data_IF_237910856919
#
_entry.id   IF_237910856919
#
_cell.length_a   1.000
_cell.length_b   1.000
_cell.length_c   1.000
_cell.angle_alpha   90.00
_cell.angle_beta   90.00
_cell.angle_gamma   90.00
#
_symmetry.space_group_name_H-M   'P 1'
#
loop_
_entity.id
_entity.type
_entity.pdbx_description
1 polymer ?
#
# COMPACT_ATOMS: atom_id res chain seq x y z
N UNK A 1 11.99 -38.03 5.52
CA UNK A 1 12.44 -38.25 4.39
C UNK A 1 10.57 -38.02 3.35
N UNK A 2 9.95 -38.63 3.90
CA UNK A 2 8.77 -38.09 2.84
C UNK A 2 7.63 -36.71 3.50
N UNK A 3 7.86 -36.91 4.45
CA UNK A 3 7.79 -35.57 5.66
C UNK A 3 8.23 -34.24 4.66
N UNK A 4 9.44 -34.38 4.97
CA UNK A 4 10.34 -33.32 4.09
C UNK A 4 10.24 -32.88 2.98
N UNK A 5 9.99 -33.53 2.10
CA UNK A 5 9.11 -33.80 0.65
C UNK A 5 7.56 -32.84 0.42
N UNK A 6 6.84 -33.17 1.11
CA UNK A 6 5.80 -32.50 1.65
C UNK A 6 5.64 -31.13 1.70
N UNK A 7 6.42 -30.78 3.20
CA UNK A 7 6.89 -29.33 3.61
C UNK A 7 7.57 -28.89 2.53
N UNK A 8 8.56 -29.16 1.77
CA UNK A 8 9.44 -28.68 0.51
C UNK A 8 8.18 -28.08 -0.51
N UNK A 9 7.33 -29.27 -1.43
CA UNK A 9 6.25 -28.88 -1.77
C UNK A 9 5.17 -28.10 -1.49
N UNK A 10 5.03 -28.05 -0.40
CA UNK A 10 3.70 -26.96 -0.01
C UNK A 10 4.52 -25.77 0.31
N UNK A 11 5.67 -25.78 0.81
CA UNK A 11 6.52 -24.25 1.13
C UNK A 11 6.72 -23.68 -0.68
N UNK A 12 7.15 -24.20 -1.93
CA UNK A 12 7.14 -24.14 -3.11
C UNK A 12 5.35 -23.82 -3.59
N UNK A 13 4.59 -24.36 -3.10
CA UNK A 13 3.28 -23.77 -3.84
C UNK A 13 2.46 -22.88 -3.22
N UNK A 14 3.03 -22.35 -2.12
CA UNK A 14 2.96 -21.44 -0.66
C UNK A 14 3.69 -20.21 -1.82
N UNK A 15 4.40 -20.56 -1.71
CA UNK A 15 5.62 -19.13 -2.28
C UNK A 15 5.14 -18.88 -3.88
N UNK A 16 5.02 -19.97 -4.89
CA UNK A 16 3.93 -19.38 -6.07
C UNK A 16 2.72 -18.70 -5.90
N UNK A 17 2.14 -19.36 -4.70
CA UNK A 17 0.63 -18.82 -5.11
C UNK A 17 0.93 -17.04 -4.27
N UNK A 18 1.95 -17.01 -3.24
CA UNK A 18 2.24 -15.42 -2.73
C UNK A 18 2.53 -14.68 -3.91
N UNK A 19 3.91 -15.17 -4.30
CA UNK A 19 4.27 -14.38 -5.38
C UNK A 19 3.70 -13.90 -6.86
N UNK A 20 2.66 -15.04 -7.02
CA UNK A 20 1.45 -14.75 -7.98
C UNK A 20 0.51 -13.68 -7.47
N UNK A 21 0.15 -13.76 -6.14
CA UNK A 21 -0.71 -12.67 -5.29
C UNK A 21 -0.38 -11.54 -5.43
N UNK A 22 1.01 -10.73 -5.30
CA UNK A 22 1.70 -9.66 -5.41
C UNK A 22 2.23 -9.03 -6.08
N UNK A 23 2.78 -9.75 -6.87
CA UNK A 23 3.85 -9.69 -7.79
C UNK A 23 3.17 -9.79 -8.82
N UNK A 24 2.09 -10.64 -9.32
CA UNK A 24 1.69 -11.18 -11.32
C UNK A 24 1.01 -10.11 -11.96
N UNK A 25 0.87 -8.83 -11.29
CA UNK A 25 0.24 -7.23 -12.21
C UNK A 25 1.53 -7.35 -12.99
N UNK A 26 2.63 -7.23 -12.15
CA UNK A 26 3.91 -6.92 -13.01
C UNK A 26 3.99 -6.82 -14.38
N UNK A 27 4.96 -5.98 -15.17
CA UNK A 27 5.07 -6.28 -16.32
C UNK A 27 5.59 -7.51 -16.60
N UNK A 28 7.18 -7.34 -16.11
CA UNK A 28 7.82 -9.07 -16.20
C UNK A 28 7.07 -10.45 -16.40
N UNK A 29 5.34 -10.14 -15.85
CA UNK A 29 5.00 -11.30 -15.97
C UNK A 29 4.48 -11.55 -16.94
N UNK A 30 3.78 -10.56 -17.93
CA UNK A 30 2.69 -10.58 -18.68
C UNK A 30 2.89 -11.72 -19.65
N UNK A 31 1.69 -12.55 -19.73
CA UNK A 31 1.40 -13.84 -20.39
C UNK A 31 1.67 -15.31 -19.68
N UNK A 32 2.62 -14.41 -18.59
CA UNK A 32 3.24 -16.36 -18.11
C UNK A 32 1.96 -16.60 -16.82
N UNK A 33 2.22 -17.96 -16.57
CA UNK A 33 0.98 -18.64 -15.85
C UNK A 33 1.07 -17.13 -14.36
N UNK A 34 2.56 -17.20 -13.81
CA UNK A 34 1.99 -16.50 -12.88
C UNK A 34 1.26 -15.23 -12.96
N UNK A 35 0.81 -14.78 -13.93
CA UNK A 35 -0.16 -13.46 -14.14
C UNK A 35 -1.60 -14.53 -13.90
N UNK A 36 -1.81 -15.37 -14.59
CA UNK A 36 -2.87 -16.09 -14.89
C UNK A 36 -3.25 -16.67 -13.48
N UNK A 37 -2.64 -17.32 -12.77
CA UNK A 37 -2.51 -17.00 -11.38
C UNK A 37 -3.37 -15.81 -10.48
N UNK A 38 -2.40 -14.91 -10.60
CA UNK A 38 -2.57 -13.77 -10.21
C UNK A 38 -3.95 -13.23 -10.56
N UNK A 39 -4.93 -13.42 -11.83
CA UNK A 39 -5.63 -13.32 -12.35
C UNK A 39 -6.51 -14.08 -11.81
N UNK A 40 -6.81 -15.57 -11.73
CA UNK A 40 -7.57 -16.23 -10.66
C UNK A 40 -7.87 -15.53 -9.29
N UNK A 41 -6.72 -15.51 -9.00
CA UNK A 41 -7.02 -15.43 -7.38
C UNK A 41 -7.73 -13.84 -6.90
N UNK A 42 -7.77 -12.74 -8.01
CA UNK A 42 -7.81 -11.86 -7.85
C UNK A 42 -9.35 -11.32 -8.08
N UNK A 43 -9.36 -11.90 -9.45
CA UNK A 43 -10.72 -11.56 -10.04
C UNK A 43 -11.91 -13.08 -10.36
N UNK A 44 -11.21 -14.03 -11.00
CA UNK A 44 -11.73 -15.46 -11.21
C UNK A 44 -12.33 -15.85 -10.08
N UNK A 45 -11.69 -16.26 -9.15
CA UNK A 45 -11.86 -17.40 -7.91
C UNK A 45 -13.58 -16.42 -7.38
N UNK A 46 -13.61 -15.12 -7.30
CA UNK A 46 -14.63 -14.32 -6.79
C UNK A 46 -15.77 -14.74 -7.79
N UNK A 47 -15.60 -14.11 -9.28
CA UNK A 47 -16.49 -14.36 -9.93
C UNK A 47 -16.87 -16.05 -9.98
N UNK A 48 -16.56 -16.86 -9.77
CA UNK A 48 -16.79 -18.34 -9.79
C UNK A 48 -17.94 -18.34 -8.35
N UNK A 49 -17.04 -17.96 -7.35
CA UNK A 49 -17.60 -17.75 -6.36
C UNK A 49 -19.07 -17.68 -6.09
N UNK A 50 -19.26 -16.50 -6.94
CA UNK A 50 -20.50 -15.74 -6.66
C UNK A 50 -21.94 -16.30 -8.15
N UNK A 51 -21.30 -17.03 -8.73
CA UNK A 51 -21.47 -18.22 -9.65
C UNK A 51 -22.42 -19.32 -8.83
N UNK A 52 -20.75 -19.84 -8.31
CA UNK A 52 -21.61 -21.06 -7.28
C UNK A 52 -23.02 -20.94 -6.55
N UNK A 53 -22.91 -19.52 -5.79
CA UNK A 53 -23.46 -18.75 -5.05
C UNK A 53 -24.64 -19.24 -5.72
N UNK A 54 -24.94 -18.52 -6.95
CA UNK A 54 -26.14 -18.22 -7.54
C UNK A 54 -27.08 -19.61 -8.33
N UNK A 55 -25.90 -20.35 -8.69
CA UNK A 55 -26.35 -22.07 -8.87
C UNK A 55 -27.00 -22.88 -7.76
N UNK A 56 -26.48 -22.52 -6.21
CA UNK A 56 -27.16 -23.35 -4.88
C UNK A 56 -27.96 -22.79 -4.35
N UNK A 57 -28.14 -21.10 -4.57
CA UNK A 57 -28.95 -20.13 -3.99
C UNK A 57 -30.16 -19.50 -4.65
N UNK A 58 -29.58 -19.33 -5.66
CA UNK A 58 -30.73 -18.84 -6.49
C UNK A 58 -29.96 -17.40 -6.58
N UNK A 59 -31.01 -16.16 -7.07
CA UNK A 59 -30.57 -14.52 -7.15
C UNK A 59 -30.30 -13.90 -5.89
N UNK A 60 -31.48 -14.40 -4.91
CA UNK A 60 -31.33 -14.31 -3.53
C UNK A 60 -30.05 -14.33 -2.94
N UNK A 61 -29.50 -15.52 -2.83
CA UNK A 61 -27.94 -15.70 -1.98
C UNK A 61 -26.89 -14.89 -3.27
N UNK A 62 -26.89 -14.22 -4.31
CA UNK A 62 -25.88 -13.95 -4.53
C UNK A 62 -26.50 -12.37 -4.65
N UNK A 63 -27.64 -11.65 -4.39
CA UNK A 63 -27.67 -10.73 -4.05
C UNK A 63 -27.41 -10.32 -2.68
N UNK A 64 -27.65 -11.42 -1.93
CA UNK A 64 -27.10 -11.17 -0.40
C UNK A 64 -25.73 -11.01 -0.02
N UNK A 65 -24.68 -11.66 -1.12
CA UNK A 65 -23.37 -11.55 -0.95
C UNK A 65 -22.93 -10.38 -1.74
N UNK A 66 -23.64 -9.40 -2.93
CA UNK A 66 -23.47 -8.22 -3.12
C UNK A 66 -23.92 -7.15 -2.66
N UNK A 67 -24.91 -7.71 -1.41
CA UNK A 67 -25.62 -6.28 -0.31
C UNK A 67 -24.25 -6.20 0.63
N UNK A 68 -23.71 -7.91 1.01
CA UNK A 68 -22.33 -7.23 2.45
C UNK A 68 -21.28 -7.28 1.56
N UNK A 69 -20.88 -7.68 0.27
CA UNK A 69 -19.96 -6.59 -0.66
C UNK A 69 -20.25 -5.18 -0.36
N UNK A 70 -21.15 -4.86 -1.19
CA UNK A 70 -21.18 -3.07 -0.89
C UNK A 70 -21.42 -2.85 0.24
N UNK A 71 -21.98 -3.25 1.52
CA UNK A 71 -21.70 -2.69 2.86
C UNK A 71 -20.04 -2.93 3.79
N UNK A 72 -19.59 -3.46 3.12
CA UNK A 72 -18.31 -3.77 3.45
C UNK A 72 -17.12 -2.56 2.63
N UNK A 73 -17.69 -3.09 1.52
CA UNK A 73 -16.46 -1.71 0.43
C UNK A 73 -16.82 -0.75 0.14
N UNK A 74 -18.31 -0.65 -0.06
CA UNK A 74 -18.71 0.89 -1.11
C UNK A 74 -19.37 2.08 -0.06
N UNK A 75 -19.30 1.63 0.98
CA UNK A 75 -19.94 2.41 2.34
C UNK A 75 -18.83 2.63 3.58
N UNK A 76 -19.10 3.72 4.39
CA UNK A 76 -18.52 4.03 5.24
C UNK A 76 -18.81 3.11 6.71
N UNK A 77 -18.04 1.68 6.89
CA UNK A 77 -18.37 0.95 7.97
C UNK A 77 -16.90 0.49 8.84
N UNK A 78 -17.23 0.08 10.17
CA UNK A 78 -16.13 0.35 11.12
C UNK A 78 -15.29 -0.79 10.73
N UNK A 79 -15.42 -2.03 10.71
CA UNK A 79 -15.28 -3.30 10.52
C UNK A 79 -14.21 -3.76 10.04
N UNK A 80 -13.61 -2.75 9.39
CA UNK A 80 -11.45 -3.02 9.27
C UNK A 80 -10.65 -2.20 10.56
N UNK A 81 -11.64 -1.42 11.01
CA UNK A 81 -10.83 -0.49 12.16
C UNK A 81 -11.00 -1.46 13.63
N UNK A 82 -12.22 -2.10 13.35
CA UNK A 82 -12.15 -3.04 14.69
C UNK A 82 -11.52 -4.59 14.03
N UNK A 83 -11.27 -4.67 13.42
CA UNK A 83 -10.42 -6.05 13.16
C UNK A 83 -8.65 -6.07 13.30
N UNK A 84 -8.68 -4.03 12.80
CA UNK A 84 -7.13 -3.20 13.18
C UNK A 84 -7.11 -3.55 14.78
N UNK A 85 -8.13 -3.04 15.47
CA UNK A 85 -7.95 -2.95 17.08
C UNK A 85 -7.82 -4.32 17.74
N UNK A 86 -8.23 -5.16 16.75
CA UNK A 86 -8.09 -6.75 17.37
C UNK A 86 -7.21 -7.22 17.33
N UNK A 87 -6.78 -7.26 15.70
CA UNK A 87 -5.14 -7.40 15.72
C UNK A 87 -3.76 -6.87 16.55
N UNK A 88 -4.14 -5.36 16.93
CA UNK A 88 -3.07 -5.01 17.69
C UNK A 88 -2.57 -5.51 19.04
N UNK A 89 -4.69 -5.46 19.89
CA UNK A 89 -4.78 -6.05 20.99
C UNK A 89 -4.71 -7.23 21.20
N UNK A 90 -5.05 -8.16 20.50
CA UNK A 90 -4.19 -9.30 19.95
C UNK A 90 -2.85 -9.81 20.51
N UNK A 91 -2.49 -9.19 19.26
CA UNK A 91 -0.66 -9.55 19.26
C UNK A 91 0.11 -8.62 20.78
N UNK A 92 -0.36 -7.68 21.48
CA UNK A 92 0.28 -7.29 22.17
C UNK A 92 -0.11 -8.04 23.74
N UNK A 93 -1.36 -8.54 23.85
CA UNK A 93 -2.13 -9.53 24.64
C UNK A 93 -1.26 -11.10 25.00
N UNK A 94 -1.00 -11.52 23.68
CA UNK A 94 0.13 -12.78 23.11
C UNK A 94 1.41 -12.42 23.98
N UNK A 95 2.23 -11.42 23.15
CA UNK A 95 3.19 -10.74 23.66
C UNK A 95 3.35 -10.57 25.36
N UNK A 96 2.30 -9.64 25.92
CA UNK A 96 2.19 -9.74 27.03
C UNK A 96 2.43 -11.16 28.04
N UNK A 97 1.24 -12.10 27.34
CA UNK A 97 1.38 -13.62 28.39
C UNK A 97 2.71 -14.62 27.97
N UNK A 98 3.02 -14.21 27.13
CA UNK A 98 4.21 -15.68 26.12
C UNK A 98 5.44 -14.51 26.78
N UNK A 99 5.89 -13.54 26.95
CA UNK A 99 6.97 -12.99 27.00
C UNK A 99 7.14 -11.78 28.11
N UNK A 100 6.18 -11.38 28.51
CA UNK A 100 6.83 -10.82 30.15
C UNK A 100 6.97 -11.07 31.21
N UNK A 101 6.73 -12.69 31.48
CA UNK A 101 7.71 -13.44 32.41
C UNK A 101 9.11 -13.60 32.48
N UNK A 102 9.64 -13.55 31.13
CA UNK A 102 11.12 -13.23 30.99
C UNK A 102 11.72 -12.25 30.70
N UNK A 103 11.23 -11.15 31.61
CA UNK A 103 11.35 -9.62 31.44
C UNK A 103 11.19 -8.89 32.79
N UNK A 104 12.78 -8.84 33.88
CA UNK A 104 13.55 -8.73 33.09
C UNK A 104 14.03 -10.34 32.43
N UNK A 105 15.15 -9.51 32.09
CA UNK A 105 15.93 -10.61 31.52
C UNK A 105 17.33 -10.17 30.68
N UNK A 106 18.25 -11.35 30.84
CA UNK A 106 19.18 -11.05 30.62
C UNK A 106 19.79 -9.37 29.86
N UNK A 107 19.04 -9.88 28.48
CA UNK A 107 19.25 -8.24 27.34
C UNK A 107 18.54 -7.23 27.60
N UNK A 108 17.64 -7.52 28.69
CA UNK A 108 15.98 -7.04 28.48
C UNK A 108 15.52 -6.12 29.79
N UNK A 109 15.86 -5.21 30.07
CA UNK A 109 15.60 -4.34 31.82
C UNK A 109 13.44 -4.47 31.55
N UNK A 110 13.30 -4.40 33.32
CA UNK A 110 11.80 -4.36 33.54
C UNK A 110 11.57 -3.00 32.81
N UNK A 111 11.65 -1.92 32.44
CA UNK A 111 10.95 -0.76 31.67
C UNK A 111 10.38 -1.21 30.31
N UNK A 112 11.03 -2.39 29.45
CA UNK A 112 10.20 -2.37 28.62
C UNK A 112 8.86 -2.86 28.49
N UNK A 113 8.55 -3.44 29.69
CA UNK A 113 7.22 -3.68 30.34
C UNK A 113 6.43 -2.27 29.91
N UNK A 114 6.38 -1.39 30.89
CA UNK A 114 5.63 -0.04 31.05
C UNK A 114 5.96 0.30 29.57
N UNK A 115 7.28 1.11 28.70
CA UNK A 115 7.09 1.80 27.48
C UNK A 115 6.73 0.71 26.55
N UNK A 116 6.39 -0.37 26.46
CA UNK A 116 5.96 -1.25 25.11
C UNK A 116 4.02 -0.89 25.46
N UNK A 117 3.58 -0.71 26.89
CA UNK A 117 1.99 -0.69 27.01
C UNK A 117 2.11 0.78 26.55
N UNK A 118 3.16 2.05 26.86
CA UNK A 118 3.00 3.74 26.26
C UNK A 118 3.26 3.43 24.85
N UNK A 119 4.05 2.71 24.44
CA UNK A 119 4.11 2.74 23.12
C UNK A 119 2.99 2.09 21.73
N UNK A 120 2.12 1.00 22.47
CA UNK A 120 1.09 0.70 21.91
C UNK A 120 -0.11 2.21 22.06
N UNK A 121 -0.34 2.45 23.13
CA UNK A 121 -1.29 3.53 23.41
C UNK A 121 -0.94 4.89 22.58
N UNK A 122 0.28 4.89 22.25
CA UNK A 122 0.72 6.21 21.01
C UNK A 122 0.13 5.69 19.98
N UNK A 123 0.01 4.50 19.56
CA UNK A 123 -0.66 4.22 18.41
C UNK A 123 -1.64 3.82 17.67
N UNK A 124 -2.69 3.08 18.81
CA UNK A 124 -3.91 3.79 19.27
C UNK A 124 -4.46 5.26 19.12
N UNK A 125 -3.48 5.93 19.77
CA UNK A 125 -3.94 7.70 19.43
C UNK A 125 -3.94 8.26 17.89
N UNK A 126 -2.41 7.70 17.60
CA UNK A 126 -2.25 8.20 15.68
C UNK A 126 -3.56 7.62 15.01
N UNK A 127 -4.25 6.26 15.29
CA UNK A 127 -5.00 5.74 14.65
C UNK A 127 -6.52 6.49 14.63
N UNK A 128 -7.24 6.85 15.76
CA UNK A 128 -7.60 7.49 16.12
C UNK A 128 -7.46 8.66 15.28
N UNK A 129 -6.64 9.77 15.77
CA UNK A 129 -6.03 10.78 15.03
C UNK A 129 -6.76 10.81 13.30
N UNK A 130 -6.11 9.61 12.78
CA UNK A 130 -5.66 9.71 11.34
C UNK A 130 -7.86 8.89 10.70
N UNK A 131 -8.53 8.37 11.72
CA UNK A 131 -9.86 8.16 11.80
C UNK A 131 -10.63 9.23 11.70
N UNK A 132 -10.55 9.59 12.90
CA UNK A 132 -11.71 10.89 13.16
C UNK A 132 -11.01 11.83 12.68
N UNK A 133 -10.17 12.60 12.53
CA UNK A 133 -9.78 13.63 11.78
C UNK A 133 -10.52 13.99 10.71
N UNK A 134 -11.12 15.41 10.20
CA UNK A 134 -10.97 15.89 8.98
C UNK A 134 -10.71 15.70 8.33
N UNK A 135 -10.82 15.52 6.98
CA UNK A 135 -9.53 15.50 6.04
C UNK A 135 -9.34 16.42 5.14
N UNK A 136 -9.84 17.30 5.54
CA UNK A 136 -9.87 18.72 4.57
C UNK A 136 -11.41 18.50 3.36
N UNK A 137 -12.82 18.33 4.23
CA UNK A 137 -13.64 18.35 3.93
C UNK A 137 -14.31 19.81 3.33
N UNK A 138 -14.59 19.94 2.01
CA UNK A 138 -14.80 21.24 0.56
C UNK A 138 -16.66 20.91 1.17
N UNK A 139 -16.92 22.08 1.28
CA UNK A 139 -18.41 23.13 1.61
C UNK A 139 -19.11 23.59 0.83
N UNK A 140 -19.64 24.24 0.56
CA UNK A 140 -20.18 25.70 0.06
C UNK A 140 -19.57 27.10 0.74
N UNK A 141 -19.54 26.54 2.09
CA UNK A 141 -18.82 28.14 2.96
C UNK A 141 -17.73 27.53 2.65
N UNK A 142 -16.49 26.85 2.08
CA UNK A 142 -15.17 27.08 2.24
C UNK A 142 -14.72 26.90 0.65
N UNK A 143 -15.84 26.59 -0.04
CA UNK A 143 -14.83 26.35 -1.05
C UNK A 143 -14.03 27.39 -1.95
N UNK A 144 -14.59 28.63 -0.90
CA UNK A 144 -13.97 29.91 -2.09
C UNK A 144 -13.05 30.07 -1.70
N UNK A 145 -11.95 29.71 -0.36
CA UNK A 145 -10.68 29.59 0.17
C UNK A 145 -9.85 28.30 -0.70
N UNK A 146 -11.03 27.26 -0.46
CA UNK A 146 -10.00 26.17 -1.56
C UNK A 146 -9.68 26.39 -2.59
N UNK A 147 -10.34 27.31 -3.38
CA UNK A 147 -9.95 27.38 -4.94
C UNK A 147 -8.66 28.22 -5.08
N UNK A 148 -8.35 28.76 -4.24
CA UNK A 148 -6.86 29.82 -4.44
C UNK A 148 -5.95 29.18 -3.84
N UNK A 149 -5.99 27.65 -3.01
CA UNK A 149 -4.91 26.96 -2.44
C UNK A 149 -3.50 26.18 -3.52
N UNK A 150 -4.54 26.38 -4.77
CA UNK A 150 -3.76 25.65 -5.32
C UNK A 150 -3.87 26.17 -6.90
N UNK A 151 -3.02 26.41 -7.97
CA UNK A 151 -3.16 26.57 -9.25
C UNK A 151 -3.60 25.12 -10.26
N UNK A 152 -5.00 25.12 -10.93
CA UNK A 152 -5.07 24.79 -12.16
C UNK A 152 -3.75 24.28 -12.77
N UNK A 153 -3.16 23.10 -13.62
CA UNK A 153 -2.45 22.65 -14.18
C UNK A 153 -2.90 22.55 -15.59
N UNK A 154 -4.14 22.75 -15.76
CA UNK A 154 -5.24 22.34 -17.22
C UNK A 154 -4.59 21.03 -17.47
N UNK A 155 -3.83 20.22 -17.07
CA UNK A 155 -3.91 19.11 -17.64
C UNK A 155 -4.46 17.41 -16.62
N UNK A 156 -4.20 17.41 -15.99
CA UNK A 156 -4.94 16.82 -14.82
C UNK A 156 -5.75 17.11 -13.60
N UNK A 157 -6.02 18.90 -14.15
CA UNK A 157 -7.17 19.23 -13.16
C UNK A 157 -7.25 20.88 -13.38
N UNK A 158 -8.15 20.47 -14.24
CA UNK A 158 -9.06 22.27 -14.84
C UNK A 158 -10.07 22.21 -14.16
N UNK A 159 -10.21 23.56 -14.41
CA UNK A 159 -11.99 23.94 -13.51
C UNK A 159 -13.13 23.31 -14.15
N UNK A 160 -13.63 22.58 -13.24
CA UNK A 160 -14.94 21.59 -12.89
C UNK A 160 -15.59 21.85 -11.98
N UNK A 161 -17.09 21.86 -11.69
CA UNK A 161 -18.12 21.69 -11.00
C UNK A 161 -17.89 19.97 -10.73
N UNK A 162 -18.33 19.65 -9.01
CA UNK A 162 -18.93 18.45 -8.60
C UNK A 162 -20.20 17.87 -8.93
N UNK A 163 -20.33 17.03 -9.87
CA UNK A 163 -22.12 17.07 -9.69
C UNK A 163 -22.46 16.62 -8.76
N UNK A 164 -21.94 15.46 -7.52
CA UNK A 164 -23.17 15.69 -6.85
C UNK A 164 -23.08 16.39 -5.76
N UNK A 165 -22.01 17.43 -5.49
CA UNK A 165 -21.68 18.25 -4.46
C UNK A 165 -22.51 19.59 -4.69
N UNK A 166 -22.40 19.62 -6.53
CA UNK A 166 -23.12 21.36 -6.71
C UNK A 166 -21.79 21.91 -6.27
N UNK A 167 -20.56 22.07 -6.18
CA UNK A 167 -20.08 22.74 -5.66
C UNK A 167 -18.81 23.10 -7.27
N UNK A 168 -17.83 24.16 -6.95
CA UNK A 168 -16.52 24.39 -7.89
C UNK A 168 -15.61 23.18 -7.19
N UNK A 169 -14.71 22.50 -8.25
CA UNK A 169 -13.88 21.47 -7.85
C UNK A 169 -12.41 22.01 -7.41
N UNK A 170 -11.74 22.97 -6.07
CA UNK A 170 -10.70 22.87 -6.52
C UNK A 170 -9.44 21.97 -6.87
N UNK A 171 -8.04 22.84 -7.72
CA UNK A 171 -7.62 21.81 -8.02
C UNK A 171 -6.85 20.73 -6.63
N UNK A 172 -6.49 19.40 -6.96
CA UNK A 172 -6.42 18.62 -6.09
C UNK A 172 -7.35 17.83 -5.21
N UNK A 173 -8.29 18.55 -5.47
CA UNK A 173 -9.65 18.00 -4.97
C UNK A 173 -10.18 16.63 -5.55
N UNK A 174 -11.23 16.07 -5.00
CA UNK A 174 -11.81 14.63 -5.61
C UNK A 174 -12.76 14.57 -4.44
N UNK A 175 -14.17 14.35 -5.01
CA UNK A 175 -15.57 13.73 -4.34
C UNK A 175 -15.39 12.16 -4.27
N UNK A 176 -15.11 11.68 -2.78
CA UNK A 176 -15.46 10.31 -2.72
C UNK A 176 -16.50 9.60 -2.18
N UNK A 177 -17.52 8.67 -3.18
CA UNK A 177 -18.23 7.94 -3.29
C UNK A 177 -18.50 7.16 -2.22
N UNK A 178 -17.70 7.11 -1.40
CA UNK A 178 -17.98 6.14 -0.20
C UNK A 178 -17.98 7.12 0.76
N UNK A 179 -17.25 7.93 0.98
CA UNK A 179 -17.45 9.40 1.87
C UNK A 179 -18.94 10.18 1.77
N UNK A 180 -19.35 10.00 0.32
CA UNK A 180 -19.94 11.23 -0.11
C UNK A 180 -19.92 12.52 -0.13
N UNK A 181 -18.49 13.37 0.04
CA UNK A 181 -18.02 14.15 0.01
C UNK A 181 -16.74 14.54 -1.04
N UNK A 182 -16.67 15.97 -1.07
CA UNK A 182 -15.70 16.24 -1.54
C UNK A 182 -14.32 16.65 -0.48
N UNK A 183 -13.20 16.24 -1.00
CA UNK A 183 -11.63 16.01 -0.26
C UNK A 183 -11.24 17.08 -0.95
N UNK A 184 -10.29 18.28 -0.27
CA UNK A 184 -9.20 18.93 -0.52
C UNK A 184 -7.70 18.17 -0.42
N UNK A 185 -7.05 18.35 -1.25
CA UNK A 185 -5.62 17.39 -1.72
C UNK A 185 -5.77 16.10 -1.42
N UNK A 186 -6.73 15.77 -2.40
CA UNK A 186 -7.60 13.89 -2.12
C UNK A 186 -5.96 13.03 -1.99
N UNK A 187 -5.83 11.94 -0.99
CA UNK A 187 -4.83 11.01 -1.51
C UNK A 187 -5.22 9.76 -1.93
N UNK A 188 -6.01 9.47 -1.15
CA UNK A 188 -7.32 7.94 -1.22
C UNK A 188 -8.46 7.97 0.09
N UNK A 189 -9.39 7.13 -0.03
CA UNK A 189 -10.22 6.31 0.84
C UNK A 189 -9.69 5.42 1.54
N UNK A 190 -9.13 5.16 2.89
CA UNK A 190 -8.42 4.65 3.62
C UNK A 190 -9.57 3.36 4.28
N UNK A 191 -9.86 2.35 3.66
CA UNK A 191 -10.98 1.28 4.40
C UNK A 191 -10.20 1.21 5.87
N UNK A 192 -9.34 1.38 5.95
CA UNK A 192 -8.55 0.58 7.43
C UNK A 192 -9.22 1.78 8.48
N UNK A 193 -8.74 2.95 8.38
CA UNK A 193 -8.92 4.39 9.09
C UNK A 193 -10.90 4.94 8.91
N UNK A 194 -11.98 4.04 8.06
CA UNK A 194 -13.05 4.29 7.43
C UNK A 194 -13.05 5.82 7.19
N UNK A 195 -11.80 6.05 6.45
CA UNK A 195 -11.99 7.96 6.22
C UNK A 195 -10.84 8.39 5.07
N UNK A 196 -11.36 9.47 4.33
CA UNK A 196 -10.48 9.52 3.37
C UNK A 196 -8.92 10.21 3.85
N UNK A 197 -8.10 10.30 3.55
CA UNK A 197 -6.59 10.99 3.44
C UNK A 197 -6.37 11.73 2.64
N UNK A 198 -6.56 13.04 3.35
CA UNK A 198 -6.61 14.59 2.84
C UNK A 198 -5.74 15.49 3.21
N UNK A 199 -5.39 16.69 2.80
CA UNK A 199 -4.89 17.09 3.40
C UNK A 199 -4.96 18.05 4.68
N UNK A 200 -6.29 18.05 5.69
CA UNK A 200 -5.89 18.14 7.14
C UNK A 200 -5.50 16.76 8.16
N UNK A 201 -6.22 15.53 7.54
CA UNK A 201 -5.10 14.38 8.02
C UNK A 201 -3.79 13.53 7.50
N UNK A 202 -3.67 14.02 6.33
CA UNK A 202 -2.28 13.72 6.01
C UNK A 202 -0.87 13.07 6.63
N UNK A 203 -0.65 14.26 7.48
CA UNK A 203 0.46 14.15 8.63
C UNK A 203 -0.09 12.95 10.05
N UNK A 204 -1.36 13.14 10.03
CA UNK A 204 -1.61 11.53 11.18
C UNK A 204 -1.37 10.63 11.01
N UNK A 205 -1.71 10.40 9.68
CA UNK A 205 -1.69 8.78 8.81
C UNK A 205 -0.19 8.54 8.08
N UNK A 206 0.86 9.72 8.39
CA UNK A 206 2.18 9.69 8.03
C UNK A 206 2.54 9.32 9.51
N UNK A 207 2.95 10.21 10.18
CA UNK A 207 2.44 9.81 11.95
C UNK A 207 2.42 8.29 12.22
N UNK A 208 1.26 7.97 12.10
CA UNK A 208 1.14 6.28 12.33
C UNK A 208 1.76 5.27 11.51
N UNK A 209 2.06 5.70 10.11
CA UNK A 209 2.54 4.37 9.73
C UNK A 209 3.90 4.74 9.78
N UNK A 210 4.39 5.34 10.60
CA UNK A 210 5.96 5.73 10.86
C UNK A 210 6.03 5.18 12.11
N UNK A 211 5.15 5.34 13.04
CA UNK A 211 4.83 4.64 14.34
C UNK A 211 4.84 3.35 14.13
N UNK A 212 3.99 2.82 13.83
CA UNK A 212 3.55 1.48 13.33
C UNK A 212 4.89 0.57 12.78
N UNK A 213 5.50 1.05 11.81
CA UNK A 213 6.93 0.95 11.57
C UNK A 213 7.67 0.63 12.77
N UNK A 214 7.89 1.33 13.45
CA UNK A 214 8.79 1.44 14.46
C UNK A 214 8.53 0.57 15.65
N UNK A 215 6.96 0.26 16.04
CA UNK A 215 6.84 -0.72 17.09
C UNK A 215 6.92 -1.75 16.84
N UNK A 216 6.54 -2.41 15.48
CA UNK A 216 6.50 -3.84 14.98
C UNK A 216 8.43 -3.84 14.82
N UNK A 217 9.28 -2.99 14.52
CA UNK A 217 10.73 -3.24 14.70
C UNK A 217 10.92 -3.83 16.36
N UNK A 218 10.60 -2.60 16.68
CA UNK A 218 11.09 -2.80 18.13
C UNK A 218 10.72 -4.21 19.20
N UNK A 219 9.27 -4.20 18.71
CA UNK A 219 8.77 -5.80 19.70
C UNK A 219 9.33 -7.05 18.80
N UNK A 220 9.94 -7.17 17.35
CA UNK A 220 10.40 -8.22 17.04
C UNK A 220 11.95 -8.30 17.33
N UNK A 221 12.65 -6.91 17.80
CA UNK A 221 13.93 -7.16 18.43
C UNK A 221 13.88 -7.52 19.95
N UNK A 222 12.76 -6.50 20.31
CA UNK A 222 12.58 -7.05 21.99
C UNK A 222 12.08 -8.63 22.09
N UNK A 223 11.17 -9.34 21.11
CA UNK A 223 11.51 -10.81 20.79
C UNK A 223 12.84 -11.42 20.87
N UNK A 224 13.25 -10.51 20.08
CA UNK A 224 14.46 -11.39 19.77
C UNK A 224 15.46 -11.43 21.36
N UNK A 225 15.73 -10.41 21.48
CA UNK A 225 16.43 -10.13 22.73
C UNK A 225 16.46 -10.96 24.42
N UNK A 226 14.57 -11.52 24.14
CA UNK A 226 14.27 -12.01 25.06
C UNK A 226 14.95 -13.51 24.66
N UNK A 227 14.34 -14.40 23.14
CA UNK A 227 14.89 -15.55 22.69
C UNK A 227 16.77 -15.47 22.98
N UNK A 228 17.42 -14.74 22.81
CA UNK A 228 18.89 -14.68 23.40
C UNK A 228 18.98 -14.41 24.65
N UNK A 229 18.58 -13.58 25.26
CA UNK A 229 18.18 -13.83 27.04
C UNK A 229 18.34 -15.17 27.67
N UNK A 230 16.85 -15.87 26.99
CA UNK A 230 16.97 -17.34 27.48
C UNK A 230 18.11 -18.32 26.99
N UNK A 231 18.79 -18.56 25.78
CA UNK A 231 19.73 -19.15 25.56
C UNK A 231 20.93 -19.21 26.54
N UNK A 232 21.13 -17.93 26.24
CA UNK A 232 22.10 -17.53 27.85
C UNK A 232 22.00 -17.81 29.10
N UNK A 233 20.96 -17.88 29.81
CA UNK A 233 20.64 -17.64 31.08
C UNK A 233 20.61 -19.40 31.45
N UNK A 234 19.77 -20.28 30.44
CA UNK A 234 19.83 -21.32 30.59
C UNK A 234 21.33 -22.13 29.95
N UNK A 235 22.31 -21.39 29.97
CA UNK A 235 23.49 -22.00 29.23
C UNK A 235 23.18 -22.92 27.92
N UNK A 236 22.15 -22.96 27.23
CA UNK A 236 21.56 -23.56 25.97
C UNK A 236 23.17 -24.62 24.93
N UNK A 237 23.86 -23.75 25.06
CA UNK A 237 24.82 -23.43 24.07
C UNK A 237 26.15 -24.75 24.43
N UNK A 238 26.83 -24.31 25.56
CA UNK A 238 27.06 -25.24 26.80
C UNK A 238 26.57 -27.14 26.56
N UNK A 239 25.08 -26.86 27.21
CA UNK A 239 24.27 -28.01 27.44
C UNK A 239 24.43 -29.05 25.85
N UNK A 240 24.29 -28.21 25.28
CA UNK A 240 23.98 -28.92 23.44
C UNK A 240 25.60 -29.24 23.12
N UNK A 241 26.42 -28.22 23.16
CA UNK A 241 27.84 -28.78 23.11
C UNK A 241 28.58 -30.00 23.84
N UNK A 242 28.03 -30.25 25.16
CA UNK A 242 28.64 -31.34 26.13
C UNK A 242 27.25 -32.64 25.33
N UNK A 243 26.14 -32.29 25.75
CA UNK A 243 25.03 -33.46 24.87
C UNK A 243 25.33 -33.98 23.69
N UNK A 244 25.62 -33.34 22.64
CA UNK A 244 26.03 -33.91 20.81
C UNK A 244 27.66 -34.22 20.66
N UNK A 245 28.15 -34.09 21.89
CA UNK A 245 29.55 -33.91 21.54
C UNK A 245 30.05 -33.00 20.73
N UNK A 246 29.82 -31.77 20.27
CA UNK A 246 30.18 -31.13 18.89
C UNK A 246 31.37 -30.28 19.55
N UNK A 247 31.89 -29.86 19.10
CA UNK A 247 32.85 -28.87 19.33
C UNK A 247 32.52 -27.53 18.93
N UNK A 248 33.17 -26.66 19.77
CA UNK A 248 32.37 -24.87 19.78
C UNK A 248 32.23 -24.21 18.15
N UNK A 249 31.91 -24.78 17.33
CA UNK A 249 32.13 -24.51 15.72
C UNK A 249 30.18 -24.04 15.50
N UNK A 250 30.18 -22.70 15.33
CA UNK A 250 28.86 -22.06 15.17
C UNK A 250 27.74 -22.82 14.13
N UNK A 251 28.66 -23.18 12.92
CA UNK A 251 27.85 -24.14 11.92
C UNK A 251 27.30 -25.58 12.31
N UNK A 252 27.70 -26.29 12.87
CA UNK A 252 27.06 -27.20 13.87
C UNK A 252 26.32 -27.05 14.74
N UNK A 253 26.40 -26.10 15.67
CA UNK A 253 25.22 -25.78 16.83
C UNK A 253 24.58 -25.53 16.55
N UNK A 254 24.66 -24.31 15.41
CA UNK A 254 23.22 -23.60 15.08
C UNK A 254 21.96 -23.75 14.81
N UNK A 255 21.98 -25.33 14.16
CA UNK A 255 20.66 -26.02 13.89
C UNK A 255 20.10 -26.70 15.23
N UNK A 256 20.93 -27.23 16.22
CA UNK A 256 20.47 -27.72 17.47
C UNK A 256 19.96 -26.73 18.58
N UNK A 257 20.23 -25.34 18.18
CA UNK A 257 19.99 -24.31 18.79
C UNK A 257 18.58 -23.68 18.33
N UNK A 258 18.74 -23.24 17.12
CA UNK A 258 17.06 -23.38 16.14
C UNK A 258 16.22 -24.49 16.59
N UNK A 259 16.52 -25.99 16.88
CA UNK A 259 15.60 -26.65 16.83
C UNK A 259 15.26 -26.45 18.60
N UNK A 260 16.03 -25.91 19.45
CA UNK A 260 15.46 -26.28 20.55
C UNK A 260 14.84 -24.92 20.87
N UNK A 261 14.98 -23.73 20.55
CA UNK A 261 13.94 -22.69 20.18
C UNK A 261 12.67 -22.74 19.31
N UNK A 262 12.67 -23.33 18.87
CA UNK A 262 11.36 -23.93 18.22
C UNK A 262 10.70 -24.35 18.78
N UNK A 263 11.32 -25.38 19.49
CA UNK A 263 10.53 -26.30 20.84
C UNK A 263 10.04 -25.80 21.73
N UNK A 264 10.48 -24.59 21.93
CA UNK A 264 10.59 -24.11 23.62
C UNK A 264 10.30 -23.09 23.54
N UNK A 265 10.40 -22.27 22.45
CA UNK A 265 9.83 -20.87 22.25
C UNK A 265 9.38 -20.68 20.82
N UNK A 266 8.23 -21.68 20.50
CA UNK A 266 7.84 -21.42 19.27
C UNK A 266 6.73 -20.08 19.05
N UNK A 267 6.12 -19.20 20.31
CA UNK A 267 5.10 -18.46 20.21
C UNK A 267 5.79 -17.32 19.79
N UNK A 268 6.97 -17.25 20.68
CA UNK A 268 8.25 -15.85 20.83
C UNK A 268 8.51 -15.92 19.02
N UNK A 269 9.10 -16.74 18.97
CA UNK A 269 9.33 -17.09 17.49
C UNK A 269 8.10 -16.79 16.05
N UNK A 270 7.12 -17.40 16.41
CA UNK A 270 5.97 -16.62 15.58
C UNK A 270 5.56 -15.19 15.57
N UNK A 271 5.71 -14.97 16.89
CA UNK A 271 5.21 -13.35 16.87
C UNK A 271 6.07 -12.36 16.16
N UNK A 272 7.84 -12.54 16.75
CA UNK A 272 9.26 -12.42 16.25
C UNK A 272 8.86 -11.90 14.60
N UNK A 273 8.47 -13.28 13.98
CA UNK A 273 8.52 -13.44 12.43
C UNK A 273 6.93 -12.49 11.78
N UNK A 274 6.14 -12.96 12.88
CA UNK A 274 4.94 -12.16 12.21
C UNK A 274 5.36 -10.55 12.07
N UNK A 275 5.53 -9.89 12.89
CA UNK A 275 6.21 -8.26 13.66
C UNK A 275 7.40 -7.98 12.48
N UNK A 276 8.26 -8.91 12.47
CA UNK A 276 9.30 -8.47 11.24
C UNK A 276 9.22 -8.38 9.65
N UNK A 277 7.79 -9.54 9.87
CA UNK A 277 7.38 -9.17 7.61
C UNK A 277 5.89 -8.01 8.15
N UNK A 278 5.28 -7.63 9.15
CA UNK A 278 4.94 -6.37 9.00
C UNK A 278 5.30 -5.24 9.12
N UNK A 279 6.70 -5.08 9.72
CA UNK A 279 7.56 -4.07 9.59
C UNK A 279 7.94 -3.98 8.12
N UNK A 280 8.37 -5.17 7.54
CA UNK A 280 9.29 -5.06 6.22
C UNK A 280 7.79 -4.32 5.12
N UNK A 281 6.68 -4.78 5.37
CA UNK A 281 5.49 -4.78 4.41
C UNK A 281 5.13 -2.50 4.84
N UNK A 282 5.23 -2.54 6.34
CA UNK A 282 4.83 -0.82 6.37
C UNK A 282 6.02 0.06 6.31
N UNK A 283 7.26 -0.47 5.63
CA UNK A 283 8.64 -0.09 5.68
C UNK A 283 8.03 0.37 4.03
N UNK A 284 7.96 -0.81 3.29
CA UNK A 284 7.72 -0.40 2.03
C UNK A 284 6.41 0.58 1.58
N UNK A 285 5.26 1.13 2.30
CA UNK A 285 3.61 1.38 1.92
C UNK A 285 4.63 2.77 2.82
N UNK A 286 5.29 2.87 3.87
CA UNK A 286 5.53 4.40 4.09
C UNK A 286 6.49 4.63 3.58
N UNK A 287 7.52 4.35 2.52
CA UNK A 287 8.35 4.50 2.04
C UNK A 287 8.07 4.96 0.36
N UNK A 288 6.69 4.40 -0.24
CA UNK A 288 6.18 4.95 -0.88
C UNK A 288 5.41 6.41 -0.61
N UNK A 289 4.16 6.37 0.45
CA UNK A 289 3.85 7.76 0.68
C UNK A 289 4.99 8.81 1.48
N UNK A 290 5.92 8.36 1.92
CA UNK A 290 7.10 8.90 2.25
C UNK A 290 7.48 10.03 0.96
N UNK A 291 7.81 9.10 -0.48
CA UNK A 291 8.43 9.52 -1.51
C UNK A 291 6.90 10.52 -2.33
N UNK A 292 5.95 10.30 -2.06
CA UNK A 292 5.01 11.29 -2.16
C UNK A 292 4.76 12.41 -1.70
N UNK A 293 4.78 12.38 -0.15
CA UNK A 293 4.89 13.68 0.59
C UNK A 293 6.20 14.53 -0.11
N UNK A 294 7.79 13.86 -0.44
CA UNK A 294 8.60 14.64 -0.49
C UNK A 294 8.41 15.51 -1.97
N UNK A 295 8.01 14.57 -2.54
CA UNK A 295 7.55 14.91 -4.18
C UNK A 295 5.96 16.03 -4.27
N UNK A 296 5.60 16.52 -3.73
CA UNK A 296 4.44 17.04 -3.45
C UNK A 296 3.27 16.34 -4.07
N UNK A 297 3.30 14.98 -4.08
CA UNK A 297 2.63 14.28 -5.10
C UNK A 297 1.27 13.56 -4.01
N UNK A 298 0.27 13.56 -4.70
CA UNK A 298 -0.67 12.34 -3.88
C UNK A 298 -0.65 11.25 -4.98
N UNK A 299 -1.44 10.08 -4.00
CA UNK A 299 -1.45 8.85 -4.86
C UNK A 299 -2.74 8.98 -6.04
N UNK A 300 -3.74 9.85 -5.61
CA UNK A 300 -4.62 9.79 -6.84
C UNK A 300 -4.21 10.95 -7.60
N UNK A 301 -3.00 11.70 -7.71
CA UNK A 301 -2.49 12.22 -8.96
C UNK A 301 -1.57 11.34 -9.83
N UNK A 302 -0.69 10.08 -9.03
CA UNK A 302 -0.56 9.34 -9.76
C UNK A 302 -0.97 8.69 -10.64
N UNK A 303 -2.22 8.16 -10.13
CA UNK A 303 -3.00 7.41 -11.06
C UNK A 303 -3.83 8.12 -12.11
N UNK A 304 -4.09 9.32 -11.82
CA UNK A 304 -4.76 10.64 -13.00
C UNK A 304 -3.31 10.74 -14.51
N UNK A 305 -1.56 10.56 -13.58
CA UNK A 305 -0.83 10.72 -14.93
C UNK A 305 -0.79 9.73 -15.39
N UNK A 306 -0.58 8.55 -14.61
CA UNK A 306 -0.74 6.83 -15.28
C UNK A 306 -1.83 6.93 -16.70
N UNK A 307 -3.22 7.74 -16.23
CA UNK A 307 -3.95 7.51 -16.81
C UNK A 307 -3.47 8.52 -17.85
N UNK A 308 -3.19 9.96 -18.02
CA UNK A 308 -3.11 10.59 -19.04
C UNK A 308 -1.90 10.19 -19.90
N UNK A 309 -0.67 9.40 -19.31
CA UNK A 309 0.37 9.41 -19.98
C UNK A 309 0.16 7.81 -20.77
N UNK A 310 -0.86 7.30 -20.62
CA UNK A 310 -1.40 5.89 -21.24
C UNK A 310 -2.48 6.42 -22.67
N UNK A 311 -3.32 7.11 -22.15
CA UNK A 311 -3.55 8.06 -23.36
C UNK A 311 -3.23 8.94 -24.28
N UNK A 312 -1.91 9.42 -24.11
CA UNK A 312 -0.94 10.02 -24.73
C UNK A 312 -0.46 9.30 -25.68
N UNK A 313 0.03 8.32 -25.21
CA UNK A 313 0.91 7.06 -26.05
C UNK A 313 -0.42 6.53 -26.79
N UNK A 314 -1.58 6.20 -26.58
CA UNK A 314 -2.41 5.61 -27.41
C UNK A 314 -3.14 6.89 -28.42
N UNK A 315 -2.81 7.91 -28.40
CA UNK A 315 -3.32 8.86 -29.33
C UNK A 315 -1.86 9.16 -30.33
N UNK A 316 -0.51 8.63 -29.64
CA UNK A 316 0.60 9.06 -30.82
C UNK A 316 0.50 8.00 -31.38
N UNK A 317 0.34 6.84 -31.06
CA UNK A 317 -0.06 5.23 -31.73
C UNK A 317 -0.63 5.45 -32.57
N UNK A 318 -2.12 5.93 -32.88
CA UNK A 318 -2.85 6.55 -33.17
C UNK A 318 -2.83 7.07 -34.23
N UNK A 319 -2.36 8.12 -34.03
CA UNK A 319 -1.42 9.14 -35.16
C UNK A 319 -0.63 8.54 -36.19
N UNK A 320 0.43 7.79 -35.53
CA UNK A 320 1.37 7.75 -36.27
C UNK A 320 0.50 6.04 -37.24
N UNK A 321 -0.33 5.58 -36.47
CA UNK A 321 -0.89 4.17 -37.71
C UNK A 321 -1.78 5.01 -38.69
N UNK A 322 -2.59 6.20 -38.46
CA UNK A 322 -3.16 7.26 -39.65
C UNK A 322 -1.87 7.59 -40.41
N UNK A 323 -1.25 8.00 -40.07
CA UNK A 323 -0.03 8.61 -41.11
C UNK A 323 0.29 7.87 -41.81
N UNK A 324 0.82 6.42 -41.13
CA UNK A 324 1.31 5.19 -42.60
C UNK A 324 0.07 4.75 -43.48
N UNK A 325 -1.23 4.99 -42.54
CA UNK A 325 -2.30 4.64 -43.89
C UNK A 325 -2.20 5.25 -44.77
N UNK A 326 -2.13 6.83 -44.54
CA UNK A 326 -2.18 8.06 -45.60
C UNK A 326 -1.06 7.91 -46.39
N UNK A 327 -0.20 7.17 -46.06
CA UNK A 327 1.25 7.50 -46.76
C UNK A 327 0.56 5.95 -47.55
N UNK A 328 0.47 5.19 -47.36
CA UNK A 328 -0.12 3.42 -47.97
C UNK A 328 -1.21 4.06 -49.20
N UNK A 329 -1.92 5.02 -49.19
CA UNK A 329 -2.56 5.21 -49.70
C UNK A 329 -1.89 5.94 -50.98
N UNK A 330 -1.24 7.18 -50.44
CA UNK A 330 -0.43 8.13 -50.87
C UNK A 330 0.17 7.56 -52.36
N UNK A 331 0.79 6.06 -51.83
CA UNK A 331 1.90 5.55 -52.66
C UNK A 331 0.68 4.45 -53.57
N UNK A 332 -0.63 4.14 -52.87
CA UNK A 332 -1.55 3.44 -54.28
C UNK A 332 -1.76 4.05 -54.81
N UNK A 333 -1.91 5.75 -54.90
CA UNK A 333 -2.14 6.44 -55.85
C UNK A 333 -1.15 7.10 -57.18
N UNK A 334 -0.26 6.33 -56.57
CA UNK A 334 1.44 6.70 -58.03
C UNK A 334 1.48 5.47 -58.12
N UNK A 335 1.81 4.92 -59.51
CA UNK A 335 1.92 3.72 -59.88
C UNK A 335 3.30 3.69 -60.43
N UNK A 336 3.83 2.45 -59.62
CA UNK A 336 4.79 1.00 -60.03
C UNK A 336 6.34 1.73 -59.03
N UNK A 337 7.11 1.04 -58.48
CA UNK A 337 8.20 0.49 -58.37
C UNK A 337 8.25 -0.80 -57.62
N UNK A 338 8.83 -1.93 -57.70
CA UNK A 338 8.94 -3.39 -57.77
C UNK A 338 8.87 -4.01 -56.13
N UNK A 339 7.98 -5.21 -55.90
CA UNK A 339 8.14 -5.93 -54.54
C UNK A 339 8.96 -5.65 -53.59
N UNK A 340 9.48 -5.21 -52.68
CA UNK A 340 9.90 -5.23 -51.85
C UNK A 340 9.21 -6.95 -50.76
N UNK A 341 10.62 -7.79 -50.48
CA UNK A 341 9.99 -9.39 -49.90
C UNK A 341 8.72 -8.50 -48.33
N UNK A 342 7.78 -9.29 -48.42
CA UNK A 342 6.81 -9.83 -47.10
C UNK A 342 7.90 -10.00 -45.89
N UNK A 343 9.31 -10.50 -45.80
CA UNK A 343 9.87 -11.15 -44.94
C UNK A 343 10.89 -9.29 -43.89
N UNK A 344 10.96 -8.42 -44.94
CA UNK A 344 11.32 -7.17 -44.40
C UNK A 344 10.66 -6.14 -43.51
N UNK A 345 9.46 -6.55 -43.42
CA UNK A 345 8.65 -5.66 -43.42
C UNK A 345 8.28 -6.50 -41.85
N UNK A 346 8.08 -7.64 -41.87
CA UNK A 346 7.96 -8.08 -40.37
C UNK A 346 8.90 -7.95 -39.44
N UNK A 347 9.88 -7.98 -39.74
CA UNK A 347 11.43 -7.68 -39.15
C UNK A 347 11.78 -5.89 -38.83
N UNK A 348 10.68 -5.08 -39.59
CA UNK A 348 10.70 -3.59 -39.09
C UNK A 348 9.37 -3.36 -38.19
N UNK A 349 9.82 -4.09 -36.64
CA UNK A 349 9.44 -3.22 -36.14
C UNK A 349 10.07 -1.86 -35.75
N UNK A 350 9.59 -0.73 -36.27
CA UNK A 350 10.35 0.21 -35.89
C UNK A 350 10.52 0.45 -34.50
N UNK A 351 11.59 1.21 -34.15
CA UNK A 351 12.20 1.54 -33.25
C UNK A 351 10.73 1.87 -32.68
N UNK A 352 10.29 1.80 -30.97
CA UNK A 352 9.46 2.88 -30.79
C UNK A 352 10.63 3.84 -30.89
N UNK A 353 10.72 5.06 -31.56
CA UNK A 353 11.14 6.20 -31.63
C UNK A 353 11.24 6.72 -30.17
N UNK A 354 11.61 7.24 -29.46
CA UNK A 354 11.40 7.10 -27.74
C UNK A 354 10.43 7.97 -27.47
N UNK A 355 9.43 7.87 -27.62
CA UNK A 355 8.26 8.88 -27.06
C UNK A 355 8.75 10.19 -26.06
N UNK A 356 8.57 11.25 -26.53
CA UNK A 356 9.56 12.16 -26.02
C UNK A 356 8.37 12.20 -24.76
N UNK A 357 9.66 12.04 -23.39
CA UNK A 357 9.51 11.72 -22.40
C UNK A 357 8.34 12.44 -21.79
N UNK A 358 7.24 12.26 -21.68
CA UNK A 358 6.08 13.25 -21.53
C UNK A 358 6.76 13.90 -20.23
N UNK A 359 7.39 14.93 -20.46
CA UNK A 359 8.17 15.43 -18.79
C UNK A 359 6.73 15.58 -17.85
N UNK A 360 6.83 14.86 -16.38
CA UNK A 360 5.88 14.95 -15.80
C UNK A 360 6.33 16.12 -15.18
N UNK A 361 5.86 17.41 -15.65
CA UNK A 361 5.61 19.16 -14.83
C UNK A 361 5.09 19.01 -13.28
N UNK A 362 5.63 18.70 -12.10
CA UNK A 362 4.87 18.49 -10.88
C UNK A 362 5.02 20.12 -10.46
N UNK A 363 3.41 21.17 -10.86
CA UNK A 363 3.82 22.56 -10.33
C UNK A 363 3.48 22.71 -9.10
N UNK A 364 2.94 21.75 -8.41
CA UNK A 364 2.77 21.64 -6.95
C UNK A 364 4.18 21.38 -5.95
N UNK A 365 5.70 20.52 -6.71
CA UNK A 365 6.84 20.36 -6.29
C UNK A 365 7.18 21.59 -5.73
N UNK A 366 7.35 21.80 -4.43
CA UNK A 366 8.42 23.71 -4.05
C UNK A 366 9.93 23.37 -3.55
N UNK A 367 9.85 21.97 -4.05
CA UNK A 367 11.62 21.89 -2.93
C UNK A 367 11.02 21.47 -1.71
N UNK A 368 11.80 19.76 -1.44
CA UNK A 368 11.48 18.99 0.09
C UNK A 368 11.47 19.82 1.00
N UNK A 369 12.14 20.59 1.36
CA UNK A 369 11.31 21.55 2.99
C UNK A 369 10.23 22.16 2.80
N UNK A 370 9.51 22.43 1.77
CA UNK A 370 8.46 23.78 1.42
C UNK A 370 7.64 22.06 1.39
N UNK A 371 7.61 21.16 0.69
CA UNK A 371 7.11 19.92 0.88
C UNK A 371 6.23 19.02 1.89
N UNK A 372 7.71 19.35 2.53
CA UNK A 372 7.32 18.53 4.05
C UNK A 372 6.65 19.28 5.17
N UNK A 373 6.84 20.68 4.96
CA UNK A 373 6.30 21.66 5.66
C UNK A 373 4.91 21.64 5.67
N UNK A 374 4.54 21.96 4.12
CA UNK A 374 2.73 21.43 3.67
C UNK A 374 2.28 20.43 4.20
N UNK A 375 2.57 19.34 4.85
CA UNK A 375 2.29 18.37 5.20
C UNK A 375 1.80 18.17 6.71
N UNK A 376 2.77 18.89 7.21
CA UNK A 376 2.94 19.09 8.69
C UNK A 376 1.87 20.02 9.07
N UNK A 377 2.13 21.19 8.34
CA UNK A 377 1.19 22.67 8.59
C UNK A 377 0.08 22.67 7.18
N UNK A 378 -0.75 22.12 7.16
CA UNK A 378 -1.81 21.73 5.58
C UNK A 378 -2.35 23.72 5.48
N UNK A 379 -2.95 24.11 4.43
CA UNK A 379 -2.70 25.45 4.13
C UNK A 379 -4.54 25.97 4.83
N UNK A 380 -5.19 24.82 4.29
CA UNK A 380 -5.82 25.52 5.77
C UNK A 380 -6.14 25.45 6.89
N UNK A 381 -4.60 24.91 7.67
CA UNK A 381 -4.63 25.37 9.24
C UNK A 381 -3.74 26.76 9.28
N UNK A 382 -3.63 27.28 8.65
CA UNK A 382 -2.45 28.74 8.10
C UNK A 382 -3.27 29.61 8.75
N UNK A 383 -2.73 30.45 8.99
CA UNK A 383 -3.54 31.78 9.85
C UNK A 383 -3.94 32.83 8.43
N UNK A 384 -3.47 32.61 7.53
CA UNK A 384 -3.34 33.36 6.04
C UNK A 384 -5.12 32.97 5.58
N UNK A 385 -5.23 31.61 5.77
CA UNK A 385 -6.40 30.54 5.10
C UNK A 385 -7.43 31.74 5.72
N UNK A 386 -7.65 32.01 7.33
CA UNK A 386 -8.64 32.44 7.95
C UNK A 386 -8.89 33.81 7.18
N UNK A 387 -7.74 34.45 7.14
CA UNK A 387 -7.47 35.86 6.88
C UNK A 387 -8.77 36.28 5.21
N UNK A 388 -8.46 35.53 4.40
CA UNK A 388 -9.51 35.24 3.07
C UNK A 388 -10.53 35.40 3.65
N UNK A 389 -11.27 34.53 4.20
CA UNK A 389 -12.53 35.41 5.16
C UNK A 389 -12.89 36.35 5.55
N UNK A 390 -12.21 37.01 5.98
CA UNK A 390 -12.41 38.53 6.22
C UNK A 390 -12.69 39.44 5.10
N UNK A 391 -12.02 39.09 3.58
CA UNK A 391 -11.74 40.47 2.93
C UNK A 391 -12.60 39.82 1.16
N UNK A 392 -13.67 38.54 1.63
CA UNK A 392 -14.39 38.34 1.02
C UNK A 392 -16.25 38.21 1.07
N UNK A 393 -15.94 38.51 2.56
CA UNK A 393 -17.62 38.81 3.29
C UNK A 393 -18.07 40.05 3.56
#
# INVERSE_FOLDING_TARGET
MAVQWVLVCHGLVTLVVVISFLCGQWPIFQGTPIQRIHHFLTYGAYDYFLRFIGVVFGTKGTNAILSIEYFCCDRPNPILQLIYVGILGGTYYFIAKSSFSYIPGYYLSGIHRYTSLVAVAVGVLLFFLSSFSDPGTIKAENVSQYLSSYPYDNIIYSEKECSTCQIPKPARSKHCSICNRCVARFDHHCGWMNNCIGERNNRYFMAFLLWHLLICIYGSVALGLVLAGRVKELRVVHILTVYYGIEKDFKSLAPHVVQWLLGAYNTQILLMVFLAIVSLLLAGFFSYHAKLCLTNTTTNETFKWQEYISWQKKLHEAKASAEALKASISEMSSEKKPSQSKWKAFFRRSPLEEVEVVTKNNVYDRGFFHNLCEIIFPFSTRSSFSRTKLKNG
#
